data_IF_782418201437
#
_entry.id   IF_782418201437
#
_cell.length_a   1.000
_cell.length_b   1.000
_cell.length_c   1.000
_cell.angle_alpha   90.00
_cell.angle_beta   90.00
_cell.angle_gamma   90.00
#
_symmetry.space_group_name_H-M   'P 1'
#
loop_
_entity.id
_entity.type
_entity.pdbx_description
1 polymer ?
#
# COMPACT_ATOMS: atom_id res chain seq x y z
N UNK A 1 7.82 -11.25 -2.80
CA UNK A 1 8.29 -10.12 -3.44
C UNK A 1 7.84 -8.91 -2.62
N UNK A 2 9.16 -8.14 -2.15
CA UNK A 2 8.47 -6.97 -1.61
C UNK A 2 9.67 -5.81 -2.61
N UNK A 3 9.32 -4.73 -1.86
CA UNK A 3 9.73 -3.40 -2.79
C UNK A 3 10.46 -2.86 -1.70
N UNK A 4 12.30 -3.03 -2.58
CA UNK A 4 13.17 -2.64 -1.72
C UNK A 4 13.74 -1.40 -1.91
N UNK A 5 13.93 -1.04 -3.66
CA UNK A 5 14.23 0.18 -3.74
C UNK A 5 13.39 0.62 -5.29
N UNK A 6 13.31 2.16 -4.81
CA UNK A 6 12.60 2.96 -5.99
C UNK A 6 13.20 4.33 -6.54
N UNK A 7 12.98 4.34 -7.73
CA UNK A 7 13.19 6.02 -8.31
C UNK A 7 12.50 6.30 -9.39
N UNK A 8 11.92 7.37 -9.02
CA UNK A 8 10.95 8.17 -10.32
C UNK A 8 11.37 9.41 -10.77
N UNK A 9 11.07 9.89 -12.27
CA UNK A 9 10.89 10.90 -12.74
C UNK A 9 9.56 10.84 -13.78
N UNK A 10 9.11 12.51 -13.28
CA UNK A 10 8.48 12.77 -14.05
C UNK A 10 8.74 14.09 -14.95
N UNK A 11 8.45 14.05 -16.03
CA UNK A 11 8.78 15.31 -17.01
C UNK A 11 9.99 15.47 -17.68
N UNK A 12 10.87 14.45 -17.71
CA UNK A 12 12.46 14.48 -17.48
C UNK A 12 12.81 15.74 -18.66
N UNK A 13 13.79 16.56 -18.23
CA UNK A 13 14.33 17.73 -18.90
C UNK A 13 12.90 18.80 -19.08
N UNK A 14 12.20 18.90 -18.18
CA UNK A 14 11.17 20.07 -19.05
C UNK A 14 10.95 20.69 -17.49
N UNK A 15 10.76 22.55 -17.67
CA UNK A 15 10.35 23.41 -16.71
C UNK A 15 9.89 22.81 -15.50
N UNK A 16 8.85 21.63 -15.50
CA UNK A 16 7.72 21.08 -14.63
C UNK A 16 8.88 19.87 -14.02
N UNK A 17 10.04 19.41 -14.09
CA UNK A 17 10.63 17.85 -14.02
C UNK A 17 10.07 17.79 -12.10
N UNK A 18 9.89 16.43 -11.98
CA UNK A 18 10.03 16.28 -10.81
C UNK A 18 10.53 14.87 -10.67
N UNK A 19 11.33 14.53 -9.65
CA UNK A 19 11.97 13.23 -9.40
C UNK A 19 11.75 12.92 -8.10
N UNK A 20 11.72 11.48 -7.31
CA UNK A 20 12.29 11.21 -6.53
C UNK A 20 13.71 10.37 -6.71
N UNK A 21 14.54 10.69 -6.18
CA UNK A 21 15.93 10.15 -6.23
C UNK A 21 15.55 8.93 -5.48
N UNK A 22 16.61 7.65 -5.96
CA UNK A 22 16.74 6.12 -5.21
C UNK A 22 16.34 5.85 -4.14
N UNK A 23 15.84 5.80 -3.84
CA UNK A 23 15.31 5.52 -1.99
C UNK A 23 15.09 4.22 -2.10
N UNK A 24 15.78 3.60 -1.17
CA UNK A 24 16.24 2.12 -0.26
C UNK A 24 14.68 2.07 1.19
N UNK A 25 14.04 1.10 0.96
CA UNK A 25 12.99 0.67 1.83
C UNK A 25 13.45 -0.15 2.52
N UNK A 26 12.49 -0.87 3.51
CA UNK A 26 12.46 -1.50 4.65
C UNK A 26 11.57 -2.59 5.09
N UNK A 27 11.44 -3.59 5.77
CA UNK A 27 10.17 -4.02 5.62
C UNK A 27 8.82 -3.07 6.41
N UNK A 28 9.35 -2.07 6.94
CA UNK A 28 8.85 -1.08 7.63
C UNK A 28 9.35 0.12 7.35
N UNK A 29 8.41 1.24 6.94
CA UNK A 29 9.01 2.38 6.83
C UNK A 29 7.96 3.67 7.20
N UNK A 30 7.98 4.54 7.89
CA UNK A 30 7.90 5.87 8.36
C UNK A 30 8.30 6.77 7.55
N UNK A 31 7.25 7.49 6.36
CA UNK A 31 7.86 8.75 5.41
C UNK A 31 7.76 9.85 6.65
N UNK A 32 8.38 10.44 7.01
CA UNK A 32 8.15 12.06 7.77
C UNK A 32 8.54 13.11 6.88
N UNK A 33 8.06 14.08 7.46
CA UNK A 33 8.32 15.33 6.61
C UNK A 33 7.44 16.70 6.64
N UNK A 34 7.71 17.68 6.21
CA UNK A 34 6.75 19.34 5.98
C UNK A 34 5.91 19.01 5.64
N UNK A 35 4.96 19.62 5.92
CA UNK A 35 3.19 19.46 5.17
C UNK A 35 4.23 20.04 3.40
N UNK A 36 3.35 19.63 2.18
CA UNK A 36 3.67 19.95 1.36
C UNK A 36 5.22 19.91 0.72
N UNK A 37 5.98 18.47 1.41
CA UNK A 37 7.53 18.06 1.07
C UNK A 37 6.94 17.10 -0.23
N UNK A 38 6.05 16.23 -0.26
CA UNK A 38 5.86 15.34 -1.46
C UNK A 38 5.42 13.86 -0.63
N UNK A 39 5.16 14.05 0.69
CA UNK A 39 5.05 12.23 1.14
C UNK A 39 3.94 11.86 0.34
N UNK A 40 3.03 12.26 0.83
CA UNK A 40 1.37 11.84 -0.18
C UNK A 40 1.91 11.49 -1.84
N UNK A 41 2.44 12.05 -2.08
CA UNK A 41 3.34 12.31 -3.62
C UNK A 41 4.27 10.60 -4.23
N UNK A 42 5.10 10.81 -2.99
CA UNK A 42 5.72 9.03 -3.00
C UNK A 42 4.88 7.79 -2.98
N UNK A 43 3.55 8.00 -2.02
CA UNK A 43 3.33 6.70 -1.60
C UNK A 43 2.42 6.57 -2.67
N UNK A 44 1.96 7.42 -3.78
CA UNK A 44 0.60 7.70 -4.67
C UNK A 44 1.57 7.26 -5.69
N UNK A 45 2.95 7.61 -6.29
CA UNK A 45 3.65 6.67 -7.24
C UNK A 45 3.52 5.47 -7.14
N UNK A 46 3.84 4.77 -6.03
CA UNK A 46 3.83 3.22 -5.73
C UNK A 46 2.75 2.48 -6.15
N UNK A 47 1.45 3.27 -5.57
CA UNK A 47 0.21 3.09 -5.43
C UNK A 47 0.18 2.91 -6.91
N UNK A 48 0.44 4.04 -7.88
CA UNK A 48 -0.09 4.15 -9.51
C UNK A 48 0.32 2.86 -10.24
N UNK A 49 1.85 2.70 -9.45
CA UNK A 49 2.64 1.79 -10.50
C UNK A 49 1.94 0.11 -10.16
N UNK A 50 1.35 -0.28 -9.01
CA UNK A 50 0.72 -0.95 -8.52
C UNK A 50 -0.86 -1.00 -9.35
N UNK A 51 -1.16 -0.08 -9.32
CA UNK A 51 -2.82 -0.41 -10.56
C UNK A 51 -2.22 -0.71 -11.64
N UNK A 52 -1.03 -0.07 -12.35
CA UNK A 52 -0.92 -0.27 -13.60
C UNK A 52 -0.28 -2.18 -13.78
N UNK A 53 0.30 -2.29 -13.10
CA UNK A 53 0.85 -4.28 -13.34
C UNK A 53 -0.48 -4.61 -12.13
N UNK A 54 -1.23 -4.38 -11.57
CA UNK A 54 -2.35 -5.24 -11.51
C UNK A 54 -3.77 -5.36 -12.64
N UNK A 55 -3.22 -4.79 -14.22
CA UNK A 55 -4.71 -3.97 -14.45
C UNK A 55 -5.35 -3.59 -14.12
N UNK A 56 -5.40 -2.76 -12.46
CA UNK A 56 -6.65 -2.31 -12.26
C UNK A 56 -6.95 -0.99 -12.45
N UNK A 57 -6.09 -0.30 -13.22
CA UNK A 57 -5.75 1.08 -13.68
C UNK A 57 -6.36 0.61 -15.71
N UNK A 58 -7.32 1.23 -16.27
CA UNK A 58 -7.33 1.21 -17.49
C UNK A 58 -6.73 2.24 -18.47
N UNK A 59 -5.85 2.89 -17.85
CA UNK A 59 -5.31 4.44 -18.62
C UNK A 59 -3.92 4.54 -18.31
N UNK A 60 -3.23 4.83 -18.93
CA UNK A 60 -1.06 5.12 -18.45
C UNK A 60 -1.44 6.92 -17.96
N UNK A 61 -0.79 7.00 -17.41
CA UNK A 61 -0.19 8.31 -17.25
C UNK A 61 -0.12 9.09 -18.80
N UNK A 62 -0.85 10.35 -18.60
CA UNK A 62 -1.15 11.23 -19.84
C UNK A 62 0.20 12.29 -19.68
N UNK A 63 1.06 12.51 -18.42
CA UNK A 63 2.38 13.19 -18.64
C UNK A 63 3.09 12.85 -19.49
N UNK A 64 3.85 14.17 -20.39
CA UNK A 64 4.84 14.43 -21.31
C UNK A 64 5.98 13.23 -21.20
N UNK A 65 5.99 12.91 -19.68
CA UNK A 65 7.21 11.49 -19.77
C UNK A 65 7.01 11.06 -18.37
N UNK A 66 6.95 9.89 -17.89
CA UNK A 66 6.85 9.16 -16.33
C UNK A 66 7.77 8.07 -16.39
N UNK A 67 8.96 7.78 -15.90
CA UNK A 67 10.11 6.70 -15.81
C UNK A 67 9.99 6.32 -14.41
N UNK A 68 9.84 4.89 -14.58
CA UNK A 68 10.02 4.00 -13.13
C UNK A 68 11.00 2.97 -13.19
N UNK A 69 11.63 3.22 -12.02
CA UNK A 69 12.41 2.23 -11.82
C UNK A 69 12.50 1.32 -10.50
N UNK A 70 12.10 0.18 -10.29
CA UNK A 70 12.11 -0.61 -9.56
C UNK A 70 12.60 -1.87 -9.43
N UNK A 71 13.20 -1.92 -7.87
CA UNK A 71 13.81 -3.32 -7.40
C UNK A 71 13.06 -3.95 -6.17
N UNK A 72 13.24 -5.59 -6.36
CA UNK A 72 12.66 -6.22 -5.28
C UNK A 72 13.26 -7.34 -5.03
N UNK A 73 13.41 -7.67 -3.47
CA UNK A 73 14.05 -8.76 -3.35
C UNK A 73 15.77 -8.60 -3.55
N UNK A 74 16.24 -7.12 -3.35
CA UNK A 74 17.56 -7.35 -3.49
C UNK A 74 18.53 -8.26 -3.17
N UNK A 75 18.36 -8.63 -1.62
CA UNK A 75 18.70 -9.50 -0.39
C UNK A 75 18.76 -10.62 -1.07
N UNK A 76 18.27 -11.09 -2.28
CA UNK A 76 18.27 -12.47 -2.24
C UNK A 76 18.41 -12.65 -4.02
N UNK A 77 20.24 -12.51 -4.08
CA UNK A 77 20.59 -12.28 -5.69
C UNK A 77 19.63 -13.27 -6.33
N UNK A 78 19.41 -14.59 -6.60
CA UNK A 78 18.76 -15.21 -7.26
C UNK A 78 16.96 -14.81 -7.50
N UNK A 79 16.55 -14.07 -6.85
CA UNK A 79 15.31 -13.69 -6.92
C UNK A 79 14.95 -12.30 -7.24
N UNK A 80 16.18 -11.64 -7.02
CA UNK A 80 16.42 -10.09 -6.78
C UNK A 80 15.67 -10.03 -8.44
N UNK A 81 14.73 -8.72 -8.51
CA UNK A 81 13.50 -8.53 -9.50
C UNK A 81 13.94 -7.02 -9.78
N UNK A 82 14.28 -6.69 -11.39
CA UNK A 82 14.56 -5.16 -11.50
C UNK A 82 13.52 -5.00 -12.64
N UNK A 83 12.67 -3.61 -12.01
CA UNK A 83 11.58 -3.33 -13.16
C UNK A 83 11.74 -2.21 -13.75
N UNK A 84 11.72 -1.82 -15.33
CA UNK A 84 12.20 -0.10 -15.73
C UNK A 84 11.28 -0.13 -16.98
N UNK A 85 10.01 1.12 -16.32
CA UNK A 85 9.21 1.53 -17.29
C UNK A 85 9.27 2.57 -17.57
N UNK A 86 9.15 2.68 -19.10
CA UNK A 86 9.33 4.72 -19.78
C UNK A 86 7.41 4.91 -20.09
N UNK A 87 6.87 5.70 -20.21
CA UNK A 87 5.97 5.95 -20.21
C UNK A 87 5.98 7.62 -21.38
N UNK A 88 5.32 7.87 -22.50
CA UNK A 88 5.39 9.27 -22.44
C UNK A 88 4.03 9.42 -23.53
N UNK A 89 3.31 10.13 -22.68
CA UNK A 89 1.66 10.84 -23.49
C UNK A 89 1.09 9.89 -23.18
N UNK A 90 1.03 8.81 -22.33
CA UNK A 90 0.26 7.45 -22.26
C UNK A 90 1.18 6.58 -22.98
N UNK A 91 1.98 6.56 -23.61
CA UNK A 91 2.34 5.34 -24.76
C UNK A 91 3.42 4.73 -23.79
N UNK A 92 4.04 3.60 -24.06
CA UNK A 92 4.96 2.54 -22.91
C UNK A 92 6.12 2.78 -24.13
N UNK A 93 7.03 3.56 -24.18
CA UNK A 93 8.25 3.90 -24.50
C UNK A 93 9.19 2.53 -24.24
N UNK A 94 9.49 2.35 -23.32
CA UNK A 94 10.53 1.14 -23.04
C UNK A 94 9.67 0.39 -21.72
N UNK A 95 9.81 -0.82 -21.82
CA UNK A 95 9.07 -1.92 -20.51
C UNK A 95 10.25 -2.82 -20.59
N UNK A 96 11.30 -3.28 -19.50
CA UNK A 96 12.34 -3.99 -18.92
C UNK A 96 11.89 -5.06 -17.30
N UNK A 97 12.43 -5.82 -18.06
CA UNK A 97 12.05 -6.88 -16.28
C UNK A 97 13.18 -8.01 -16.62
N UNK A 98 13.96 -7.65 -14.91
CA UNK A 98 15.44 -8.69 -15.31
C UNK A 98 15.36 -9.29 -13.78
N UNK A 99 15.33 -10.69 -14.24
CA UNK A 99 15.26 -11.25 -12.88
C UNK A 99 16.85 -12.44 -12.20
N UNK A 100 17.12 -12.47 -11.17
CA UNK A 100 18.75 -12.72 -10.73
C UNK A 100 20.07 -11.79 -11.18
N UNK A 101 20.88 -12.40 -10.58
CA UNK A 101 22.08 -11.66 -10.09
C UNK A 101 23.30 -11.98 -11.57
N UNK A 102 23.02 -13.29 -12.24
CA UNK A 102 24.02 -13.24 -13.23
C UNK A 102 23.52 -13.38 -14.56
N UNK A 103 22.80 -12.91 -15.49
CA UNK A 103 22.35 -12.28 -16.43
C UNK A 103 22.04 -11.01 -16.33
N UNK A 104 22.71 -9.96 -17.18
CA UNK A 104 22.48 -8.38 -17.31
C UNK A 104 21.22 -8.64 -18.17
N UNK A 105 20.79 -9.22 -19.08
CA UNK A 105 20.00 -9.75 -19.98
C UNK A 105 18.43 -9.65 -19.63
N UNK A 106 17.84 -8.43 -19.71
CA UNK A 106 15.90 -8.85 -19.16
C UNK A 106 15.50 -10.25 -20.13
N UNK A 107 14.42 -10.83 -19.02
CA UNK A 107 13.31 -11.58 -19.42
C UNK A 107 12.53 -11.30 -20.70
N UNK A 108 12.48 -9.71 -20.52
CA UNK A 108 10.93 -9.20 -21.00
C UNK A 108 12.17 -7.66 -21.22
N UNK A 109 12.00 -7.48 -22.25
CA UNK A 109 12.35 -5.76 -23.22
C UNK A 109 11.41 -5.82 -24.14
N UNK A 110 11.31 -4.61 -24.28
CA UNK A 110 10.09 -3.97 -25.08
C UNK A 110 10.50 -2.90 -25.33
N UNK A 111 10.43 -2.02 -26.81
CA UNK A 111 10.90 -0.76 -27.37
C UNK A 111 9.96 -0.21 -27.72
N UNK A 112 10.09 0.94 -28.14
CA UNK A 112 8.64 1.89 -28.74
C UNK A 112 7.78 1.51 -29.23
N UNK A 113 8.23 0.91 -30.68
CA UNK A 113 7.70 0.40 -31.35
C UNK A 113 6.76 -0.56 -31.24
N UNK A 114 6.36 -0.73 -30.00
CA UNK A 114 5.62 -2.18 -29.14
C UNK A 114 6.05 -3.49 -29.89
N UNK A 115 6.97 -3.66 -30.24
CA UNK A 115 7.58 -5.35 -30.42
C UNK A 115 8.56 -5.46 -29.63
N UNK A 116 9.22 -6.27 -28.80
CA UNK A 116 9.98 -6.83 -27.88
C UNK A 116 10.44 -8.11 -28.07
N UNK A 117 11.30 -8.26 -26.69
CA UNK A 117 11.69 -9.86 -26.70
C UNK A 117 10.92 -10.71 -25.45
N UNK A 118 10.64 -12.00 -24.92
CA UNK A 118 10.03 -11.97 -24.06
C UNK A 118 11.15 -13.78 -23.89
N UNK A 119 11.06 -14.06 -22.45
CA UNK A 119 11.88 -15.24 -22.54
C UNK A 119 10.33 -16.14 -22.42
N UNK A 120 10.33 -17.50 -23.02
CA UNK A 120 9.71 -18.57 -22.94
C UNK A 120 9.54 -19.43 -22.14
N UNK A 121 9.49 -19.87 -21.26
CA UNK A 121 10.07 -20.80 -20.32
C UNK A 121 10.54 -22.61 -21.21
N UNK A 122 9.34 -22.92 -21.56
CA UNK A 122 9.23 -24.28 -22.17
C UNK A 122 10.30 -24.51 -23.49
N UNK A 123 10.70 -23.32 -24.26
CA UNK A 123 11.49 -23.34 -25.02
C UNK A 123 13.00 -23.10 -24.67
N UNK A 124 12.92 -22.82 -23.46
CA UNK A 124 14.32 -21.84 -22.71
C UNK A 124 15.00 -21.22 -23.70
N UNK A 125 14.22 -20.21 -24.77
CA UNK A 125 14.43 -18.97 -25.29
C UNK A 125 13.76 -17.78 -25.36
N UNK A 126 14.40 -16.93 -25.69
CA UNK A 126 13.30 -15.23 -26.34
C UNK A 126 12.84 -15.49 -27.23
N UNK A 127 11.35 -15.39 -27.53
CA UNK A 127 10.88 -15.04 -28.71
C UNK A 127 10.27 -13.59 -28.72
N UNK A 128 9.87 -13.73 -30.22
CA UNK A 128 9.47 -11.94 -30.24
C UNK A 128 7.96 -11.74 -30.03
N UNK A 129 7.55 -10.47 -29.95
CA UNK A 129 6.35 -10.27 -29.32
C UNK A 129 5.87 -8.87 -29.57
N UNK A 130 4.59 -8.91 -30.18
CA UNK A 130 4.35 -6.92 -30.08
C UNK A 130 2.91 -7.00 -29.58
N UNK A 131 2.91 -6.10 -28.50
CA UNK A 131 1.56 -5.45 -27.58
C UNK A 131 1.83 -3.82 -27.86
N UNK A 132 0.27 -3.06 -27.80
CA UNK A 132 -0.36 -2.45 -28.39
C UNK A 132 0.52 -0.99 -26.83
N UNK A 133 0.94 -0.12 -28.06
CA UNK A 133 1.71 1.04 -26.91
C UNK A 133 0.94 1.55 -25.40
N UNK A 134 -0.36 1.67 -25.51
CA UNK A 134 -1.60 1.86 -24.46
C UNK A 134 -1.34 0.41 -23.54
N UNK A 135 -0.77 -0.05 -23.83
CA UNK A 135 -0.59 -1.90 -22.76
C UNK A 135 0.08 -1.89 -22.58
N UNK A 136 0.85 -2.33 -21.14
CA UNK A 136 1.82 -2.71 -20.60
C UNK A 136 2.04 -4.38 -21.19
N UNK A 137 3.38 -4.97 -20.99
CA UNK A 137 3.58 -6.22 -22.23
C UNK A 137 3.74 -7.14 -20.38
N UNK A 138 4.20 -6.48 -19.28
CA UNK A 138 4.27 -7.76 -17.98
C UNK A 138 2.47 -7.81 -17.89
N UNK A 139 1.92 -6.77 -18.69
CA UNK A 139 0.22 -7.39 -17.89
C UNK A 139 -0.34 -8.36 -19.41
N UNK A 140 -0.17 -8.03 -20.61
CA UNK A 140 -0.71 -8.38 -21.49
C UNK A 140 -0.17 -9.88 -21.98
N UNK A 141 1.17 -10.38 -21.34
CA UNK A 141 1.66 -11.41 -21.78
C UNK A 141 2.19 -12.17 -20.86
N UNK A 142 1.42 -12.23 -19.41
CA UNK A 142 1.03 -12.90 -18.47
C UNK A 142 0.45 -13.99 -18.59
N UNK A 143 1.59 -15.28 -18.66
CA UNK A 143 0.78 -16.73 -18.47
C UNK A 143 1.54 -17.34 -17.78
N UNK A 144 1.11 -18.26 -16.55
CA UNK A 144 1.97 -18.77 -15.16
C UNK A 144 2.53 -20.41 -16.03
N UNK A 145 2.24 -20.62 -17.06
CA UNK A 145 3.15 -21.47 -18.00
C UNK A 145 4.31 -21.06 -18.61
N UNK A 146 3.93 -20.35 -19.57
CA UNK A 146 4.77 -19.45 -20.55
C UNK A 146 6.18 -18.67 -20.06
N UNK A 147 5.17 -17.60 -19.47
CA UNK A 147 6.27 -16.68 -18.60
C UNK A 147 5.88 -16.38 -16.86
N UNK A 148 6.13 -17.49 -16.60
CA UNK A 148 6.16 -17.62 -14.69
C UNK A 148 6.64 -16.22 -13.87
N UNK A 149 7.41 -15.88 -14.27
CA UNK A 149 8.62 -15.15 -13.81
C UNK A 149 7.97 -13.81 -14.06
N UNK A 150 6.56 -13.61 -14.67
CA UNK A 150 5.91 -12.49 -14.10
C UNK A 150 4.49 -12.64 -12.99
N UNK A 151 4.26 -13.89 -12.99
CA UNK A 151 3.81 -13.61 -11.85
C UNK A 151 4.16 -13.13 -10.10
N UNK A 152 5.45 -13.01 -10.01
CA UNK A 152 6.04 -12.02 -8.84
C UNK A 152 5.11 -10.89 -8.50
N UNK A 153 5.39 -10.12 -9.82
CA UNK A 153 5.08 -9.04 -10.05
C UNK A 153 3.60 -8.48 -9.87
N UNK A 154 2.83 -9.30 -10.58
CA UNK A 154 1.24 -9.26 -10.50
C UNK A 154 0.99 -9.32 -8.73
N UNK A 155 1.29 -10.67 -8.39
CA UNK A 155 0.96 -11.04 -7.20
C UNK A 155 1.44 -9.83 -6.27
N UNK A 156 2.48 -9.24 -5.96
CA UNK A 156 3.30 -7.87 -5.43
C UNK A 156 2.08 -7.06 -5.79
N UNK A 157 1.75 -6.04 -6.98
CA UNK A 157 0.81 -5.25 -7.49
C UNK A 157 -0.29 -6.04 -7.04
N UNK A 158 -0.94 -6.78 -6.98
CA UNK A 158 -2.63 -7.43 -6.70
C UNK A 158 -2.59 -7.31 -5.59
N UNK A 159 -1.63 -7.82 -4.62
CA UNK A 159 -1.42 -7.87 -2.90
C UNK A 159 -1.60 -6.36 -2.46
N UNK A 160 -0.75 -5.12 -2.71
CA UNK A 160 -1.04 -3.72 -2.79
C UNK A 160 -1.98 -3.07 -1.83
N UNK A 161 -2.11 -2.57 -0.76
CA UNK A 161 -3.36 -1.98 -0.22
C UNK A 161 -3.16 -0.36 -0.38
N UNK A 162 -3.72 0.17 -0.52
CA UNK A 162 -3.36 2.14 -0.37
C UNK A 162 -4.74 2.56 0.80
N UNK A 163 -4.01 3.29 2.06
CA UNK A 163 -5.47 3.94 2.60
C UNK A 163 -4.70 5.30 2.82
N UNK A 164 -5.68 6.00 2.04
CA UNK A 164 -5.59 7.29 2.40
C UNK A 164 -6.33 8.02 3.69
N UNK A 165 -5.37 7.71 5.06
CA UNK A 165 -6.31 7.80 6.05
C UNK A 165 -7.30 8.74 6.32
N UNK A 166 -6.45 10.02 5.70
CA UNK A 166 -7.44 11.23 6.12
C UNK A 166 -8.89 11.18 6.27
N UNK A 167 -9.31 10.22 4.83
CA UNK A 167 -10.26 10.32 3.89
C UNK A 167 -11.95 9.26 5.21
N UNK A 168 -12.48 9.38 4.52
CA UNK A 168 -14.14 8.43 4.89
C UNK A 168 -13.56 6.75 4.72
N UNK A 169 -12.46 6.25 3.93
CA UNK A 169 -12.09 5.01 3.98
C UNK A 169 -13.20 3.72 3.58
N UNK A 170 -14.17 3.90 3.12
CA UNK A 170 -15.71 3.69 2.37
C UNK A 170 -16.48 3.74 3.92
N UNK A 171 -16.59 4.76 4.55
CA UNK A 171 -17.72 4.51 5.75
C UNK A 171 -19.01 4.61 4.85
N UNK A 172 -19.10 5.35 3.99
CA UNK A 172 -20.63 5.74 3.53
C UNK A 172 -21.16 4.59 2.25
N UNK A 173 -20.01 3.50 2.31
CA UNK A 173 -19.61 2.37 0.89
C UNK A 173 -20.56 1.36 1.70
N UNK A 174 -21.93 0.76 0.95
CA UNK A 174 -22.43 -0.67 1.48
C UNK A 174 -22.02 -1.17 0.11
N UNK A 175 -22.42 -2.66 1.05
CA UNK A 175 -21.55 -3.66 -0.35
C UNK A 175 -23.28 -4.40 -0.44
N UNK A 176 -23.15 -4.58 -2.02
CA UNK A 176 -24.37 -5.40 -2.38
C UNK A 176 -23.57 -7.02 -2.50
N UNK A 177 -24.31 -8.37 -1.67
CA UNK A 177 -23.91 -9.71 -2.13
C UNK A 177 -23.99 -9.61 -3.75
N UNK A 178 -23.33 -10.66 -4.36
CA UNK A 178 -23.34 -11.22 -6.02
C UNK A 178 -24.05 -11.90 -6.18
N UNK A 179 -25.08 -11.74 -7.34
CA UNK A 179 -26.44 -12.90 -7.36
C UNK A 179 -26.00 -14.16 -8.25
N UNK A 180 -25.82 -15.35 -8.24
CA UNK A 180 -26.94 -16.41 -7.28
C UNK A 180 -26.31 -15.94 -6.15
N UNK A 181 -26.99 -16.18 -4.76
CA UNK A 181 -26.05 -15.67 -3.40
C UNK A 181 -25.98 -16.90 -2.62
N UNK A 182 -26.42 -18.06 -3.21
CA UNK A 182 -26.00 -19.70 -2.54
C UNK A 182 -25.04 -19.83 -3.03
N UNK A 183 -24.10 -19.10 -4.12
CA UNK A 183 -22.83 -19.26 -4.01
C UNK A 183 -21.79 -18.75 -3.25
N UNK A 184 -20.30 -19.46 -3.51
CA UNK A 184 -19.62 -19.01 -2.12
C UNK A 184 -19.09 -17.64 -3.24
N UNK A 185 -18.88 -16.94 -2.40
CA UNK A 185 -17.50 -15.70 -2.70
C UNK A 185 -16.52 -15.85 -3.05
N UNK A 186 -16.49 -14.86 -4.02
CA UNK A 186 -14.94 -15.13 -4.99
C UNK A 186 -14.20 -13.72 -5.03
N UNK A 187 -13.43 -13.70 -4.86
CA UNK A 187 -11.95 -12.79 -5.07
C UNK A 187 -12.71 -11.32 -6.00
N UNK A 188 -13.25 -11.71 -6.99
CA UNK A 188 -13.48 -11.29 -8.16
C UNK A 188 -15.08 -10.63 -7.81
N UNK A 189 -15.24 -11.08 -7.32
CA UNK A 189 -16.91 -10.65 -6.78
C UNK A 189 -16.64 -8.96 -5.48
N UNK A 190 -15.08 -8.90 -5.60
CA UNK A 190 -14.99 -7.76 -4.71
C UNK A 190 -14.11 -7.07 -4.91
N UNK A 191 -13.92 -5.70 -4.87
CA UNK A 191 -12.61 -5.17 -5.09
C UNK A 191 -11.91 -4.83 -4.09
N UNK A 192 -10.87 -6.57 -4.01
CA UNK A 192 -9.89 -6.20 -2.50
C UNK A 192 -9.11 -4.99 -2.60
N UNK A 193 -8.74 -4.36 -3.64
CA UNK A 193 -7.73 -3.44 -3.73
C UNK A 193 -8.30 -2.09 -3.60
N UNK A 194 -9.79 -2.30 -3.73
CA UNK A 194 -10.17 -0.46 -3.61
C UNK A 194 -10.51 -1.08 -1.53
N UNK A 195 -10.11 0.69 -1.11
CA UNK A 195 -9.98 0.63 0.49
C UNK A 195 -11.10 0.18 1.01
N UNK A 196 -11.71 1.00 -0.27
CA UNK A 196 -13.78 1.34 0.38
C UNK A 196 -14.30 -0.02 0.57
N UNK A 197 -13.85 -0.93 -0.31
CA UNK A 197 -14.77 -2.36 0.05
C UNK A 197 -14.59 -3.04 1.19
N UNK A 198 -14.49 -2.20 2.12
CA UNK A 198 -14.28 -3.15 3.41
C UNK A 198 -15.12 -4.05 4.32
N UNK A 199 -16.74 -3.67 3.49
CA UNK A 199 -17.79 -4.61 4.05
C UNK A 199 -17.67 -5.86 3.01
N UNK A 200 -17.56 -5.84 1.85
CA UNK A 200 -17.24 -7.10 1.46
C UNK A 200 -16.14 -7.94 1.55
N UNK A 201 -14.79 -7.33 1.76
CA UNK A 201 -13.72 -7.90 2.29
C UNK A 201 -14.39 -8.48 3.71
N UNK A 202 -14.75 -7.77 4.60
CA UNK A 202 -15.40 -8.70 6.16
C UNK A 202 -15.53 -9.93 5.24
N UNK A 203 -16.90 -9.45 4.66
CA UNK A 203 -17.63 -11.18 4.40
C UNK A 203 -16.55 -11.81 3.67
N UNK A 204 -15.93 -11.99 2.54
CA UNK A 204 -14.61 -12.59 2.36
C UNK A 204 -14.29 -13.27 3.61
N UNK A 205 -13.47 -12.52 4.39
CA UNK A 205 -12.92 -12.93 5.56
C UNK A 205 -13.94 -14.14 6.33
N UNK A 206 -14.80 -13.62 6.26
CA UNK A 206 -15.93 -14.34 7.37
C UNK A 206 -15.98 -16.13 6.49
N UNK A 207 -16.20 -15.86 5.22
CA UNK A 207 -16.67 -16.72 4.54
C UNK A 207 -15.43 -17.73 4.82
N UNK A 208 -14.10 -17.50 4.35
CA UNK A 208 -12.66 -17.94 4.22
C UNK A 208 -11.99 -18.46 5.32
N UNK A 209 -12.38 -17.57 6.36
CA UNK A 209 -11.38 -18.32 7.31
C UNK A 209 -12.28 -18.42 8.79
N UNK A 210 -13.43 -17.65 9.03
CA UNK A 210 -14.64 -17.57 9.93
C UNK A 210 -14.43 -17.22 10.75
N UNK A 211 -14.12 -17.19 12.40
CA UNK A 211 -14.15 -17.06 13.59
C UNK A 211 -13.17 -16.58 13.86
N UNK A 212 -11.74 -17.22 13.53
CA UNK A 212 -10.40 -16.77 13.73
C UNK A 212 -10.21 -15.00 13.63
N UNK A 213 -10.45 -15.03 11.77
CA UNK A 213 -10.57 -13.38 11.44
C UNK A 213 -11.31 -12.29 12.29
N UNK A 214 -12.82 -12.75 12.87
CA UNK A 214 -13.43 -11.79 13.81
C UNK A 214 -13.23 -11.73 15.05
N UNK A 215 -12.31 -12.88 15.38
CA UNK A 215 -12.18 -12.75 16.66
C UNK A 215 -10.50 -11.95 16.55
N UNK A 216 -9.61 -12.08 15.80
CA UNK A 216 -8.49 -11.25 15.89
C UNK A 216 -8.70 -9.64 15.34
N UNK A 217 -9.97 -9.32 14.75
CA UNK A 217 -10.56 -7.74 14.44
C UNK A 217 -10.69 -7.08 15.81
N UNK A 218 -11.25 -7.89 16.59
CA UNK A 218 -12.23 -7.88 17.57
C UNK A 218 -11.16 -7.75 19.44
N UNK A 219 -9.97 -8.68 18.87
CA UNK A 219 -8.51 -7.92 19.63
C UNK A 219 -7.77 -6.70 19.48
N UNK A 220 -7.81 -6.60 17.93
CA UNK A 220 -7.53 -5.45 18.14
C UNK A 220 -7.50 -3.93 17.92
N UNK A 221 -9.18 -4.03 17.73
CA UNK A 221 -9.99 -3.02 18.13
C UNK A 221 -9.96 -2.65 20.01
N UNK A 222 -10.14 -3.75 20.32
CA UNK A 222 -9.62 -3.78 22.18
C UNK A 222 -8.39 -3.03 22.33
N UNK A 223 -7.34 -3.54 21.85
CA UNK A 223 -5.71 -2.82 21.95
C UNK A 223 -5.68 -1.83 21.32
N UNK A 224 -6.66 -1.09 20.78
CA UNK A 224 -6.52 0.66 20.89
C UNK A 224 -7.45 1.12 21.43
N UNK A 225 -8.32 0.22 22.40
CA UNK A 225 -9.11 1.06 23.22
C UNK A 225 -10.19 1.24 22.93
N UNK A 226 -10.98 -0.06 22.06
CA UNK A 226 -12.09 -0.30 21.44
C UNK A 226 -12.80 -1.19 21.96
N UNK A 227 -13.57 -1.33 23.18
CA UNK A 227 -13.91 -2.59 24.05
C UNK A 227 -15.29 -3.02 23.18
N UNK A 228 -15.00 -4.27 21.78
CA UNK A 228 -16.17 -4.69 21.31
C UNK A 228 -16.15 -5.73 22.09
N UNK A 229 -17.64 -6.57 21.72
CA UNK A 229 -17.87 -7.58 21.92
C UNK A 229 -18.36 -8.84 20.45
N UNK A 230 -18.88 -7.74 19.59
CA UNK A 230 -19.20 -8.07 18.25
C UNK A 230 -18.83 -7.06 17.05
N UNK A 231 -18.64 -7.56 15.67
CA UNK A 231 -18.35 -7.34 15.11
C UNK A 231 -19.24 -8.20 13.66
N UNK A 232 -19.58 -7.87 12.53
CA UNK A 232 -20.53 -8.36 11.76
C UNK A 232 -21.13 -7.28 10.82
N UNK A 233 -21.75 -7.91 10.06
CA UNK A 233 -22.63 -7.32 8.57
C UNK A 233 -23.76 -7.73 8.75
N UNK A 234 -24.75 -6.15 8.53
CA UNK A 234 -25.98 -6.39 8.23
C UNK A 234 -26.82 -5.48 7.28
N UNK A 235 -27.96 -5.48 6.83
CA UNK A 235 -28.54 -4.84 6.59
C UNK A 235 -29.14 -3.60 7.35
N UNK A 236 -29.06 -1.87 6.83
CA UNK A 236 -28.64 -1.08 7.80
C UNK A 236 -30.06 -0.70 8.06
N UNK A 237 -30.68 -0.57 9.17
CA UNK A 237 -31.49 -0.19 9.87
C UNK A 237 -32.26 1.11 8.88
N UNK A 238 -31.74 1.62 8.33
CA UNK A 238 -32.24 3.04 7.36
C UNK A 238 -32.95 2.11 6.32
N UNK A 239 -32.52 1.23 5.61
CA UNK A 239 -33.23 0.59 4.51
C UNK A 239 -34.42 0.14 4.97
N UNK A 240 -34.37 -0.79 6.00
CA UNK A 240 -35.58 -1.21 6.31
C UNK A 240 -37.19 -0.47 6.21
N UNK A 241 -36.54 0.78 6.62
CA UNK A 241 -38.14 1.76 6.61
C UNK A 241 -38.50 1.98 5.29
N UNK A 242 -38.37 1.44 4.19
CA UNK A 242 -38.70 2.23 3.07
C UNK A 242 -38.54 1.03 1.72
N UNK A 243 -38.63 -0.31 2.75
CA UNK A 243 -38.79 -1.49 2.03
C UNK A 243 -40.38 -1.89 2.19
N UNK A 244 -40.98 -2.49 1.18
CA UNK A 244 -42.59 -3.31 0.74
C UNK A 244 -41.88 -4.74 1.79
N UNK A 245 -42.87 -5.31 2.33
CA UNK A 245 -42.90 -6.94 3.42
C UNK A 245 -42.39 -7.86 2.03
N UNK A 246 -42.49 -7.54 1.06
CA UNK A 246 -42.27 -8.62 -0.48
C UNK A 246 -40.73 -8.46 -0.83
N UNK A 247 -39.81 -8.42 -0.63
CA UNK A 247 -38.30 -7.95 -0.90
C UNK A 247 -38.13 -9.07 0.09
N UNK A 248 -36.75 -10.13 0.07
CA UNK A 248 -36.04 -10.73 0.66
C UNK A 248 -35.00 -9.93 1.07
N UNK A 249 -34.90 -10.37 2.69
CA UNK A 249 -33.71 -9.12 3.49
C UNK A 249 -32.23 -9.68 2.69
N UNK A 250 -31.96 -10.67 2.20
CA UNK A 250 -30.82 -11.05 1.31
C UNK A 250 -30.30 -9.99 0.26
N UNK A 251 -31.03 -9.58 -0.60
CA UNK A 251 -30.98 -9.11 -1.23
C UNK A 251 -30.98 -7.55 -0.90
N UNK A 252 -30.74 -7.05 -0.40
CA UNK A 252 -30.74 -5.86 0.31
C UNK A 252 -29.27 -5.66 0.47
N UNK A 253 -28.18 -3.92 0.43
CA UNK A 253 -27.13 -4.05 0.54
C UNK A 253 -26.40 -4.02 1.90
N UNK A 254 -26.12 -4.75 2.53
CA UNK A 254 -24.98 -4.61 3.68
C UNK A 254 -24.29 -3.96 3.85
N UNK A 255 -24.28 -3.55 5.30
CA UNK A 255 -22.70 -2.69 6.27
C UNK A 255 -22.25 -3.40 7.05
N UNK A 256 -21.52 -2.88 7.52
CA UNK A 256 -20.68 -3.59 8.98
C UNK A 256 -21.37 -2.53 10.30
N UNK A 257 -21.55 -3.55 11.42
CA UNK A 257 -21.78 -3.59 12.63
C UNK A 257 -20.73 -3.82 13.53
N UNK A 258 -20.44 -2.82 14.64
CA UNK A 258 -20.48 -3.54 15.89
C UNK A 258 -20.96 -3.37 17.25
N UNK A 259 -21.35 -4.40 18.04
CA UNK A 259 -21.53 -4.08 19.46
C UNK A 259 -20.36 -3.88 20.57
N UNK A 260 -20.64 -2.41 21.24
CA UNK A 260 -19.58 -2.44 22.02
C UNK A 260 -19.95 -2.95 23.60
N UNK A 261 -19.29 -3.63 24.47
CA UNK A 261 -19.43 -4.63 25.55
C UNK A 261 -20.34 -4.08 26.37
N UNK A 262 -20.42 -2.54 26.69
CA UNK A 262 -21.35 -1.50 27.74
C UNK A 262 -22.34 -1.05 27.20
N UNK A 263 -22.54 -1.63 25.57
CA UNK A 263 -24.31 -1.33 25.06
C UNK A 263 -24.73 -2.39 24.57
N UNK A 264 -26.23 -2.31 25.10
CA UNK A 264 -26.85 -3.50 24.56
C UNK A 264 -27.29 -3.46 22.88
N UNK A 265 -27.15 -2.43 22.57
CA UNK A 265 -27.68 -2.34 20.81
C UNK A 265 -26.47 -1.99 20.09
N UNK A 266 -26.62 -2.57 18.78
CA UNK A 266 -25.35 -2.70 17.89
C UNK A 266 -25.33 -1.33 17.30
N UNK A 267 -23.91 -0.45 17.14
CA UNK A 267 -23.85 0.56 16.78
C UNK A 267 -23.50 0.21 15.10
N UNK A 268 -24.27 0.82 13.65
CA UNK A 268 -24.42 0.71 12.38
C UNK A 268 -23.21 1.44 11.77
N UNK A 269 -22.46 0.83 11.05
CA UNK A 269 -21.33 1.91 10.28
C UNK A 269 -21.32 3.23 10.33
N UNK A 270 -22.52 3.98 9.89
CA UNK A 270 -22.90 5.45 9.52
C UNK A 270 -22.81 6.03 10.95
N UNK A 271 -22.70 5.34 11.87
CA UNK A 271 -23.46 5.60 13.19
C UNK A 271 -21.65 6.02 14.13
N UNK A 272 -20.88 4.68 13.57
CA UNK A 272 -19.04 4.95 14.24
C UNK A 272 -18.59 6.09 14.25
N UNK A 273 -17.71 6.74 15.19
CA UNK A 273 -16.99 7.63 14.88
C UNK A 273 -16.18 7.87 13.62
N UNK A 274 -15.38 8.61 13.33
CA UNK A 274 -14.71 8.61 11.81
C UNK A 274 -13.26 7.73 11.92
N UNK A 275 -12.84 7.98 13.65
CA UNK A 275 -11.70 6.97 13.68
C UNK A 275 -11.86 5.93 13.97
N UNK A 276 -12.67 5.34 15.03
CA UNK A 276 -13.11 4.31 14.80
C UNK A 276 -13.21 3.14 13.60
N UNK A 277 -14.39 3.86 12.53
CA UNK A 277 -14.40 3.31 11.77
C UNK A 277 -12.89 2.84 10.62
N UNK A 278 -12.07 4.26 10.81
CA UNK A 278 -10.83 3.70 9.63
C UNK A 278 -10.31 2.94 10.38
N UNK A 279 -10.25 2.74 12.41
CA UNK A 279 -9.33 1.72 12.59
C UNK A 279 -9.68 0.13 12.31
N UNK A 280 -10.87 0.19 12.49
CA UNK A 280 -12.08 -1.07 12.16
C UNK A 280 -11.63 -1.29 10.37
N UNK A 281 -11.85 -0.79 9.49
CA UNK A 281 -11.46 -0.79 8.04
C UNK A 281 -9.86 -1.01 7.72
N UNK A 282 -9.31 -0.73 8.78
CA UNK A 282 -7.55 -1.08 8.22
C UNK A 282 -7.39 -2.52 9.12
N UNK A 283 -7.93 -2.92 10.10
CA UNK A 283 -8.10 -4.06 10.96
C UNK A 283 -8.56 -5.34 10.32
N UNK A 284 -9.64 -5.16 9.57
CA UNK A 284 -10.32 -5.86 8.92
C UNK A 284 -9.60 -6.21 7.58
N UNK A 285 -8.83 -5.21 6.76
CA UNK A 285 -8.00 -5.88 5.44
C UNK A 285 -6.75 -6.52 6.31
N UNK A 286 -5.90 -5.95 6.94
CA UNK A 286 -5.22 -6.40 7.27
C UNK A 286 -4.72 -7.92 8.11
N UNK A 287 -6.01 -8.04 9.24
CA UNK A 287 -6.27 -9.47 9.38
C UNK A 287 -6.05 -10.63 8.29
N UNK A 288 -7.25 -10.02 7.36
CA UNK A 288 -7.49 -10.90 6.21
C UNK A 288 -6.59 -11.14 5.47
N UNK A 289 -5.46 -10.20 5.46
CA UNK A 289 -4.16 -10.45 4.51
C UNK A 289 -3.12 -11.44 5.14
N UNK A 290 -3.12 -11.12 6.35
CA UNK A 290 -2.11 -12.30 7.30
C UNK A 290 -2.76 -13.50 8.05
N UNK A 291 -4.14 -13.53 7.84
CA UNK A 291 -4.88 -15.24 8.20
C UNK A 291 -5.05 -15.78 6.77
N UNK A 292 -5.01 -15.06 5.64
CA UNK A 292 -5.38 -16.01 4.53
C UNK A 292 -3.33 -16.31 3.88
N UNK A 293 -2.45 -15.80 5.01
CA UNK A 293 -1.03 -16.18 4.35
C UNK A 293 -1.00 -15.57 3.65
N UNK A 294 -1.45 -14.17 2.76
CA UNK A 294 -1.03 -13.89 1.81
C UNK A 294 -0.37 -12.71 1.96
N UNK A 295 1.28 -12.34 1.32
CA UNK A 295 1.88 -11.47 1.18
C UNK A 295 1.31 -10.37 0.65
N UNK A 296 1.56 -8.89 1.68
CA UNK A 296 1.12 -7.78 1.00
C UNK A 296 2.05 -6.31 1.30
N UNK A 297 1.68 -5.51 0.23
CA UNK A 297 2.11 -4.14 0.55
C UNK A 297 1.03 -3.29 0.90
N UNK A 298 1.40 -3.15 2.12
CA UNK A 298 0.30 -2.38 2.87
C UNK A 298 0.81 -0.76 2.70
N UNK A 299 0.37 0.36 2.25
CA UNK A 299 0.30 2.32 2.29
C UNK A 299 -0.29 2.78 2.78
N UNK A 300 -0.11 3.33 4.15
CA UNK A 300 -1.09 4.16 4.65
C UNK A 300 -0.41 5.87 4.51
N UNK A 301 -1.49 6.69 4.01
CA UNK A 301 -0.97 7.93 3.69
C UNK A 301 -1.53 8.56 5.22
N UNK A 302 -1.24 9.76 5.91
CA UNK A 302 -1.59 10.10 7.21
C UNK A 302 -1.99 9.80 8.10
N UNK A 303 -1.14 8.35 8.51
CA UNK A 303 -1.40 7.42 9.47
C UNK A 303 -1.63 8.39 10.58
N UNK A 304 -2.58 8.18 11.94
CA UNK A 304 -3.03 8.60 12.58
C UNK A 304 -3.92 9.91 12.64
N UNK A 305 -4.62 10.17 11.68
CA UNK A 305 -5.36 11.67 11.36
C UNK A 305 -6.47 11.31 12.07
N UNK A 306 -6.97 12.30 12.76
CA UNK A 306 -8.83 11.52 13.60
C UNK A 306 -8.22 10.87 14.66
N UNK A 307 -7.17 10.34 15.53
CA UNK A 307 -7.28 9.66 16.18
C UNK A 307 -6.59 10.31 17.43
N UNK A 308 -7.18 10.23 18.94
CA UNK A 308 -6.67 10.69 19.59
C UNK A 308 -5.02 9.86 20.17
N UNK A 309 -3.94 11.03 21.03
CA UNK A 309 -2.74 10.25 21.28
C UNK A 309 -2.76 8.93 21.39
N UNK A 310 -3.91 8.03 22.30
CA UNK A 310 -3.50 6.85 23.31
C UNK A 310 -3.44 6.09 22.04
N UNK A 311 -4.86 6.39 21.18
CA UNK A 311 -5.18 5.44 20.21
C UNK A 311 -4.24 5.31 18.77
N UNK A 312 -3.53 6.71 18.63
CA UNK A 312 -2.67 6.75 17.43
C UNK A 312 -1.21 5.95 18.06
N UNK A 313 -0.85 6.13 19.25
CA UNK A 313 0.28 5.38 19.60
C UNK A 313 -0.22 3.73 19.88
N UNK A 314 -1.19 3.17 20.18
CA UNK A 314 -1.43 1.83 19.77
C UNK A 314 -1.97 1.37 18.67
N UNK A 315 -2.13 1.97 17.69
CA UNK A 315 -2.32 1.03 16.20
C UNK A 315 -0.73 1.27 15.55
N UNK A 316 -0.14 2.65 16.12
CA UNK A 316 1.53 2.20 14.98
C UNK A 316 1.93 1.13 15.50
N UNK A 317 1.83 1.13 16.99
CA UNK A 317 2.41 -0.06 18.20
C UNK A 317 1.85 -1.39 16.98
N UNK A 318 0.74 -1.84 17.12
CA UNK A 318 0.14 -2.81 16.85
C UNK A 318 0.37 -3.18 15.45
N UNK A 319 0.53 -2.31 14.23
CA UNK A 319 0.84 -2.00 13.16
C UNK A 319 2.62 -2.73 12.69
N UNK A 320 3.19 -1.88 13.56
CA UNK A 320 4.67 -2.65 13.24
C UNK A 320 4.54 -3.85 13.71
N UNK A 321 3.92 -4.06 14.75
CA UNK A 321 4.15 -5.48 15.45
C UNK A 321 3.61 -6.77 14.11
N UNK A 322 2.30 -6.63 13.59
CA UNK A 322 1.79 -7.29 12.32
C UNK A 322 2.87 -7.22 11.48
N UNK A 323 3.61 -6.20 10.96
CA UNK A 323 4.73 -6.17 9.84
C UNK A 323 5.83 -7.12 10.34
N UNK A 324 6.46 -7.32 11.67
CA UNK A 324 7.19 -8.07 12.37
C UNK A 324 7.29 -9.48 12.02
N UNK A 325 6.13 -9.98 11.05
CA UNK A 325 6.00 -11.37 10.92
C UNK A 325 6.38 -11.74 9.64
N UNK A 326 6.91 -10.73 9.00
CA UNK A 326 7.14 -10.92 7.55
C UNK A 326 6.12 -10.83 6.24
N UNK A 327 4.98 -11.27 6.86
CA UNK A 327 4.31 -11.25 5.58
C UNK A 327 3.65 -9.98 4.89
N UNK A 328 4.23 -8.73 5.94
CA UNK A 328 3.34 -7.49 5.53
C UNK A 328 4.68 -6.55 5.00
N UNK A 329 4.77 -6.11 4.14
CA UNK A 329 5.77 -4.74 3.98
C UNK A 329 4.67 -3.33 4.09
N UNK A 330 5.40 -2.38 5.03
CA UNK A 330 4.63 -1.65 5.51
C UNK A 330 5.34 0.10 5.36
N UNK A 331 4.41 1.00 4.18
CA UNK A 331 4.88 1.97 3.81
C UNK A 331 3.86 3.27 4.57
N UNK A 332 4.42 3.80 5.74
CA UNK A 332 3.29 4.93 6.22
C UNK A 332 3.74 6.67 5.95
N UNK A 333 3.04 7.53 6.32
CA UNK A 333 3.18 8.74 6.21
C UNK A 333 2.64 9.23 7.22
N UNK A 334 3.42 10.49 7.53
CA UNK A 334 2.97 11.18 8.79
C UNK A 334 3.44 12.61 9.06
N UNK A 335 2.56 13.36 9.34
CA UNK A 335 3.45 14.89 10.33
C UNK A 335 2.89 14.76 11.73
N UNK A 336 2.15 13.68 12.67
CA UNK A 336 2.06 13.94 13.77
C UNK A 336 2.75 13.47 14.27
N UNK A 337 3.32 14.14 15.86
CA UNK A 337 4.56 14.02 16.59
C UNK A 337 4.30 12.85 17.19
N UNK A 338 3.19 12.66 17.83
CA UNK A 338 3.04 11.09 18.72
C UNK A 338 3.34 10.07 17.61
N UNK A 339 2.89 9.72 16.56
CA UNK A 339 2.89 9.36 15.67
C UNK A 339 4.54 8.52 15.69
N UNK A 340 5.18 10.13 15.32
CA UNK A 340 6.71 9.96 15.12
C UNK A 340 7.71 9.55 16.36
N UNK A 341 7.22 9.60 17.78
CA UNK A 341 7.90 9.72 18.52
C UNK A 341 7.41 8.30 19.10
N UNK A 342 6.59 7.41 18.78
CA UNK A 342 6.28 5.97 18.80
C UNK A 342 7.10 4.81 17.46
N UNK A 343 7.82 5.84 16.73
CA UNK A 343 8.13 4.89 15.63
C UNK A 343 9.50 4.80 15.79
N UNK A 344 10.63 3.33 15.91
CA UNK A 344 12.01 3.24 16.10
C UNK A 344 12.72 4.34 14.76
N UNK A 345 13.71 5.20 15.20
CA UNK A 345 14.15 5.68 14.34
C UNK A 345 14.74 4.72 13.18
N UNK A 346 15.03 3.75 13.31
CA UNK A 346 15.57 2.20 12.13
C UNK A 346 14.53 2.55 11.23
N UNK A 347 13.02 2.69 11.29
CA UNK A 347 12.03 2.84 10.55
C UNK A 347 11.67 3.90 9.33
N UNK A 348 12.50 5.04 9.75
CA UNK A 348 12.31 6.49 9.46
C UNK A 348 12.63 6.68 8.02
N UNK A 349 12.05 7.19 7.22
CA UNK A 349 12.59 7.79 5.94
C UNK A 349 12.55 9.22 6.38
N UNK A 350 13.25 10.40 6.42
CA UNK A 350 13.18 11.68 6.37
C UNK A 350 12.86 12.51 5.07
N UNK A 351 11.96 13.37 4.65
CA UNK A 351 11.67 13.63 3.49
C UNK A 351 12.62 14.56 3.31
N UNK A 352 13.71 14.86 2.14
CA UNK A 352 14.40 16.68 1.60
C UNK A 352 13.81 16.66 0.38
N UNK A 353 13.29 17.94 0.59
CA UNK A 353 12.58 18.67 -0.72
C UNK A 353 13.65 19.42 -1.23
N UNK A 354 14.03 19.48 -2.75
CA UNK A 354 14.81 20.43 -3.47
C UNK A 354 13.57 20.55 -4.62
N UNK A 355 14.05 22.19 -5.25
CA UNK A 355 12.85 22.31 -6.58
C UNK A 355 13.19 20.91 -7.67
N UNK A 356 12.29 20.81 -7.67
CA UNK A 356 12.25 19.42 -9.03
C UNK A 356 12.78 18.24 -8.14
N UNK A 357 12.95 18.17 -6.98
CA UNK A 357 13.73 16.22 -6.80
C UNK A 357 13.13 16.40 -4.84
N UNK A 358 13.16 15.11 -4.73
CA UNK A 358 12.61 14.74 -3.25
C UNK A 358 13.59 13.50 -3.04
N UNK A 359 14.29 13.57 -1.68
CA UNK A 359 15.63 12.57 -1.13
C UNK A 359 14.44 12.30 -0.29
N UNK A 360 14.64 11.16 0.40
CA UNK A 360 14.82 9.82 1.87
C UNK A 360 15.92 9.68 2.30
N UNK A 361 16.17 10.46 3.32
CA UNK A 361 17.19 10.20 4.00
C UNK A 361 16.69 8.89 5.43
N UNK A 362 16.94 7.83 5.16
CA UNK A 362 17.00 6.69 6.04
C UNK A 362 18.46 5.89 6.62
N UNK A 363 18.04 4.70 7.32
CA UNK A 363 19.07 4.04 7.99
C UNK A 363 20.44 3.58 6.84
N UNK A 364 19.80 3.28 5.94
CA UNK A 364 20.66 3.03 4.40
C UNK A 364 21.63 4.17 3.90
N UNK A 365 21.14 5.23 4.13
CA UNK A 365 22.19 6.58 3.89
C UNK A 365 22.57 7.07 4.75
N UNK A 366 22.06 7.41 5.92
CA UNK A 366 22.52 8.35 6.72
C UNK A 366 22.41 7.69 8.36
N UNK A 367 23.15 6.33 8.31
CA UNK A 367 23.61 5.47 9.17
C UNK A 367 23.74 6.31 10.69
N UNK A 368 24.99 6.66 10.39
CA UNK A 368 26.06 7.57 11.40
C UNK A 368 25.25 8.66 11.98
N UNK A 369 24.71 9.46 11.54
CA UNK A 369 23.44 10.66 11.72
C UNK A 369 22.38 10.10 12.84
N UNK A 370 22.23 9.10 12.43
CA UNK A 370 20.64 8.55 13.02
C UNK A 370 21.17 8.01 14.54
N UNK A 371 22.41 6.98 14.46
CA UNK A 371 23.09 6.68 15.74
C UNK A 371 23.38 7.65 16.41
N UNK A 372 24.16 8.64 16.26
CA UNK A 372 24.31 10.28 16.95
C UNK A 372 23.53 10.94 17.29
N UNK A 373 22.76 11.05 17.02
CA UNK A 373 20.89 11.98 17.29
C UNK A 373 20.18 10.72 18.43
N UNK A 374 20.51 9.19 18.33
CA UNK A 374 19.95 8.67 19.17
C UNK A 374 21.26 8.54 20.26
N UNK A 375 22.61 8.75 20.45
CA UNK A 375 23.36 8.88 21.34
C UNK A 375 22.83 10.07 22.57
N UNK A 376 22.47 11.48 22.00
CA UNK A 376 22.01 12.61 22.30
C UNK A 376 20.78 12.54 23.44
N UNK A 377 20.18 11.37 23.15
CA UNK A 377 18.61 11.08 23.89
C UNK A 377 17.56 11.92 23.91
N UNK A 378 17.52 12.40 22.94
CA UNK A 378 16.31 13.38 22.49
C UNK A 378 15.21 12.80 21.60
N UNK A 379 13.88 13.53 21.76
CA UNK A 379 12.70 12.49 21.35
C UNK A 379 13.41 12.42 19.60
N UNK A 380 12.03 11.68 19.74
CA UNK A 380 12.13 11.05 17.75
C UNK A 380 11.83 12.38 17.56
N UNK A 381 10.70 13.66 17.58
CA UNK A 381 10.16 14.56 16.61
C UNK A 381 11.58 15.23 16.96
N UNK A 382 12.24 15.45 17.66
CA UNK A 382 13.18 16.89 17.68
C UNK A 382 14.25 16.34 16.84
N UNK A 383 14.75 14.80 16.17
CA UNK A 383 15.26 14.70 14.98
C UNK A 383 14.87 15.26 13.91
N UNK A 384 13.20 15.30 13.65
CA UNK A 384 12.49 15.88 12.62
C UNK A 384 12.68 17.76 12.54
N UNK A 385 12.35 17.97 13.93
CA UNK A 385 12.58 19.83 13.96
C UNK A 385 13.60 20.26 13.95
N UNK A 386 14.71 19.43 14.55
CA UNK A 386 16.03 20.29 14.18
C UNK A 386 16.49 20.25 13.04
N UNK A 387 15.63 19.59 12.06
CA UNK A 387 16.69 19.25 10.59
C UNK A 387 18.19 18.57 10.91
N UNK A 388 18.12 17.45 11.78
CA UNK A 388 19.51 17.15 12.33
C UNK A 388 20.32 16.16 10.58
N UNK A 389 19.75 15.62 10.55
CA UNK A 389 19.59 14.62 9.22
C UNK A 389 19.87 15.34 7.91
N UNK A 390 20.07 16.98 7.83
CA UNK A 390 19.63 17.86 6.76
C UNK A 390 20.76 18.96 6.78
N UNK A 391 21.38 18.76 7.79
CA UNK A 391 22.81 19.47 8.31
C UNK A 391 23.74 19.13 7.46
N UNK A 392 24.37 20.00 6.54
CA UNK A 392 25.70 19.77 6.23
C UNK A 392 27.15 19.68 7.07
N UNK A 393 28.13 18.80 6.73
CA UNK A 393 29.36 18.86 7.46
C UNK A 393 30.23 19.84 7.38
N UNK A 394 29.58 20.72 8.26
CA UNK A 394 30.67 22.67 8.20
C UNK A 394 29.88 23.62 8.86
N UNK A 395 28.61 23.03 9.20
CA UNK A 395 27.56 24.34 9.44
C UNK A 395 27.49 24.42 11.10
N UNK A 396 28.25 23.61 11.91
CA UNK A 396 28.71 23.69 13.16
C UNK A 396 29.79 24.95 13.81
N UNK A 397 29.98 25.61 12.89
CA UNK A 397 31.15 26.96 13.46
C UNK A 397 30.60 28.23 13.29
N UNK A 398 29.23 28.36 13.21
CA UNK A 398 28.30 29.54 12.72
C UNK A 398 27.20 29.35 13.88
N UNK A 399 27.10 28.60 14.89
CA UNK A 399 26.04 28.79 16.38
C UNK A 399 26.61 29.36 17.10
#
# INVERSE_FOLDING_TARGET
>A
MKLDIFRYVYNKGLPDEWRVEECRLSPINLIVGKNASGKSKIVMIIYIMSELLSNSRSRLPQAKSSEWHLWFDIDQPEERTEYILKIEKGLVIQEQLIIGSKSDEPLLDRYESGEGKIFYKELNQKIRFQTDQTELAVVKRRDSIQHPFLEGLYQWSSSLRFYEFGTELGKKVMWAPPFPRDRELSKNDIKIKDASSVVGIFALGKQEIGNPFRDAIISDMREIGYELSEVGIKVPSSIYSDISAADSSEDLPQSLYIQERDLTSVTEQLQMSQGMFRALSLFIQINYSLLASKPSCIVIDDIGEGLDYERSSSIIKLLIDKAKTGLIQLIMTTNDEFIMNGVPLEYWSLIERTPGSAKLHNIYNSREKIEEFEFIGLNNFDLFTSEFLLQKEGDEEAA
#
